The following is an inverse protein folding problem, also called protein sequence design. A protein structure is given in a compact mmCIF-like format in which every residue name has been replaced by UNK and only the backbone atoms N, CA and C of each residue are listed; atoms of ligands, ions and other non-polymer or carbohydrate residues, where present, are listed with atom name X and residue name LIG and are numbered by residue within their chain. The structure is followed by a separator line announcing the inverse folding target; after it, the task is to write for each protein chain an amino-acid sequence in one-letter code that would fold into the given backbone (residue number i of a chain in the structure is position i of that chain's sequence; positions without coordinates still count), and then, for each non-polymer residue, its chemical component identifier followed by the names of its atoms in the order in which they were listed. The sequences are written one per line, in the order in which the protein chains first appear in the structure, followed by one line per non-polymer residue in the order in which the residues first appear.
data_IF_361696982232
#
_entry.id   IF_361696982232
#
_cell.length_a   1.000
_cell.length_b   1.000
_cell.length_c   1.000
_cell.angle_alpha   90.00
_cell.angle_beta   90.00
_cell.angle_gamma   90.00
#
_symmetry.space_group_name_H-M   'P 1'
#
loop_
_entity.id
_entity.type
_entity.pdbx_description
1 polymer ?
#
# COMPACT_ATOMS: atom_id res chain seq x y z
N UNK A 1 5.73 7.00 5.95
CA UNK A 1 4.72 6.75 4.64
C UNK A 1 5.50 7.77 3.77
N UNK A 2 6.01 7.10 2.36
CA UNK A 2 6.83 7.68 1.33
C UNK A 2 6.08 7.88 0.33
N UNK A 3 6.51 9.03 -0.63
CA UNK A 3 6.01 9.18 -1.67
C UNK A 3 6.11 8.17 -2.71
N UNK A 4 5.47 7.83 -3.36
CA UNK A 4 5.51 6.97 -5.34
C UNK A 4 6.47 7.62 -6.08
N UNK A 5 6.38 9.17 -6.29
CA UNK A 5 7.64 9.55 -6.62
C UNK A 5 8.50 8.93 -7.40
N UNK A 6 9.09 8.79 -8.23
CA UNK A 6 10.69 8.23 -8.53
C UNK A 6 10.61 7.04 -8.62
N UNK A 7 9.69 5.88 -8.19
CA UNK A 7 9.78 4.27 -7.68
C UNK A 7 9.32 3.98 -9.20
N UNK A 8 9.99 2.65 -8.95
CA UNK A 8 9.88 2.02 -10.25
C UNK A 8 8.29 1.85 -10.59
N UNK A 9 7.76 1.26 -12.05
CA UNK A 9 6.43 1.46 -12.73
C UNK A 9 5.36 0.19 -11.42
N UNK A 10 6.58 -0.82 -11.30
CA UNK A 10 5.54 -1.50 -10.72
C UNK A 10 4.64 -1.87 -9.45
N UNK A 11 5.95 -0.56 -8.27
CA UNK A 11 5.36 -0.59 -6.92
C UNK A 11 4.53 1.18 -7.55
N UNK A 12 4.17 1.90 -8.13
CA UNK A 12 3.19 2.53 -8.32
C UNK A 12 1.80 1.91 -8.69
N UNK A 13 2.14 1.00 -9.70
CA UNK A 13 0.67 0.15 -9.75
C UNK A 13 0.39 -0.51 -8.70
N UNK A 14 0.94 -0.88 -7.82
CA UNK A 14 0.59 -1.46 -6.60
C UNK A 14 -0.40 -1.12 -5.85
N UNK A 15 0.66 0.59 -5.64
CA UNK A 15 -0.11 1.58 -4.77
C UNK A 15 -1.49 2.05 -5.33
N UNK A 16 -1.44 2.32 -6.80
CA UNK A 16 -3.00 2.25 -7.19
C UNK A 16 -3.63 1.61 -6.99
N UNK A 17 -3.88 0.06 -7.28
CA UNK A 17 -4.43 -0.86 -7.16
C UNK A 17 -4.83 -1.11 -5.21
N UNK A 18 -3.97 -1.09 -4.70
CA UNK A 18 -4.25 -0.51 -3.09
C UNK A 18 -5.24 0.56 -2.63
N UNK A 19 -5.28 1.27 -3.54
CA UNK A 19 -6.36 2.82 -3.73
C UNK A 19 -5.68 3.72 -3.07
N UNK A 20 -4.15 3.45 -2.89
CA UNK A 20 -3.37 4.76 -2.20
C UNK A 20 -2.75 5.81 -3.19
N UNK A 21 -3.87 6.66 -3.86
CA UNK A 21 -4.11 8.12 -5.15
C UNK A 21 -3.10 9.03 -4.26
N UNK A 22 -2.96 9.28 -3.11
CA UNK A 22 -2.53 10.25 -2.65
C UNK A 22 -1.04 10.52 -1.03
N UNK A 23 -0.87 11.44 -1.06
CA UNK A 23 0.71 10.89 0.22
C UNK A 23 -0.74 10.83 1.26
N UNK A 24 -0.27 10.39 2.87
CA UNK A 24 -1.07 9.99 3.35
C UNK A 24 -2.19 9.48 3.13
N UNK A 25 -2.96 8.98 2.54
CA UNK A 25 -4.01 8.31 2.68
C UNK A 25 -4.40 7.04 2.94
N UNK A 26 -5.06 7.02 3.85
CA UNK A 26 -5.26 5.50 4.53
C UNK A 26 -6.79 4.67 3.60
N UNK A 27 -7.05 3.62 3.61
CA UNK A 27 -7.83 2.54 3.61
C UNK A 27 -7.20 1.41 3.93
N UNK A 28 -8.85 0.91 4.66
CA UNK A 28 -9.04 -0.35 5.22
C UNK A 28 -9.37 -1.38 4.47
N UNK A 29 -9.14 -2.58 4.06
CA UNK A 29 -8.84 -3.60 3.32
C UNK A 29 -8.75 -4.78 3.84
N UNK A 30 -9.23 -6.15 3.46
CA UNK A 30 -9.35 -7.39 4.15
C UNK A 30 -8.31 -7.90 3.69
N UNK A 31 -7.62 -8.30 5.21
CA UNK A 31 -6.20 -9.03 5.27
C UNK A 31 -5.92 -10.60 4.23
N UNK A 32 -6.80 -10.49 2.85
CA UNK A 32 -6.22 -11.35 2.48
C UNK A 32 -4.86 -12.28 1.99
N UNK A 33 -4.26 -13.04 1.25
CA UNK A 33 -3.07 -13.73 1.36
C UNK A 33 -2.69 -12.45 0.28
N UNK A 34 -3.50 -12.18 -0.72
CA UNK A 34 -2.73 -11.44 -2.11
C UNK A 34 -2.48 -10.32 -1.95
N UNK A 35 -3.47 -9.21 -0.69
CA UNK A 35 -3.14 -7.78 -0.72
C UNK A 35 -1.93 -7.79 0.46
N UNK A 36 -1.89 -8.85 0.95
CA UNK A 36 -0.73 -9.26 2.10
C UNK A 36 0.52 -9.37 1.39
N UNK A 37 0.48 -9.80 -0.01
CA UNK A 37 1.49 -9.83 -1.21
C UNK A 37 1.88 -8.56 -1.28
N UNK A 38 1.09 -8.07 -1.95
CA UNK A 38 0.98 -6.89 -2.28
C UNK A 38 1.55 -5.43 -1.55
N UNK A 39 1.32 -5.89 0.11
CA UNK A 39 1.77 -4.86 1.03
C UNK A 39 3.10 -4.89 1.19
N UNK A 40 3.56 -6.11 1.43
CA UNK A 40 5.22 -6.82 1.57
C UNK A 40 6.08 -5.82 0.00
N UNK A 41 5.54 -5.99 -1.14
CA UNK A 41 6.58 -5.52 -1.93
C UNK A 41 6.51 -4.00 -1.87
N UNK A 42 5.69 -3.59 -1.27
CA UNK A 42 6.10 -1.35 -1.00
C UNK A 42 5.82 -1.17 0.70
N UNK A 43 6.14 -1.94 1.39
CA UNK A 43 6.17 -2.34 2.82
C UNK A 43 6.99 -0.85 3.45
N UNK A 44 8.19 -0.46 2.71
CA UNK A 44 8.52 0.88 2.65
C UNK A 44 8.55 2.04 2.23
N UNK A 45 7.22 1.78 1.29
CA UNK A 45 6.47 3.09 1.00
C UNK A 45 5.05 3.48 2.18
N UNK A 46 4.61 2.51 2.69
CA UNK A 46 3.21 2.47 3.52
C UNK A 46 3.41 2.46 5.04
N UNK A 47 2.65 2.33 5.64
CA UNK A 47 2.43 1.95 7.14
C UNK A 47 0.82 1.30 7.11
N UNK A 48 1.20 0.20 8.09
CA UNK A 48 0.05 -0.98 7.89
C UNK A 48 -0.25 -1.06 9.37
N UNK A 49 -1.55 -0.89 9.64
CA UNK A 49 -2.22 -1.10 10.60
C UNK A 49 -3.48 -1.99 10.85
N UNK A 50 -3.07 -2.85 12.03
CA UNK A 50 -3.98 -3.94 12.51
C UNK A 50 -5.28 -3.54 12.77
N UNK A 51 -6.45 -3.17 12.38
CA UNK A 51 -7.78 -3.07 13.15
C UNK A 51 -8.29 -4.20 13.72
N UNK A 52 -8.54 -4.85 14.96
CA UNK A 52 -9.36 -5.64 15.53
C UNK A 52 -10.75 -5.19 15.66
N UNK A 53 -11.74 -5.16 14.85
CA UNK A 53 -13.33 -5.02 14.88
C UNK A 53 -13.49 -5.78 16.54
#
# INVERSE_FOLDING_TARGET
VKSGIDRPERQKRTLKALGLRKLNASREVEATPQILGMVNAVSHLVKVETISE
#
